data_IF_359756795747
#
_entry.id   IF_359756795747
#
_cell.length_a   1.000
_cell.length_b   1.000
_cell.length_c   1.000
_cell.angle_alpha   90.00
_cell.angle_beta   90.00
_cell.angle_gamma   90.00
#
_symmetry.space_group_name_H-M   'P 1'
#
loop_
_entity.id
_entity.type
_entity.pdbx_description
1 polymer ?
#
# COMPACT_ATOMS: atom_id res chain seq x y z
N UNK A 1 5.88 -13.66 6.47
CA UNK A 1 4.81 -13.17 7.53
C UNK A 1 4.04 -14.45 6.98
N UNK A 2 3.97 -15.54 8.28
CA UNK A 2 2.55 -16.17 8.01
C UNK A 2 1.21 -15.64 7.49
N UNK A 3 0.32 -16.65 6.88
CA UNK A 3 -0.89 -15.82 6.37
C UNK A 3 -1.94 -15.50 7.49
N UNK A 4 -1.65 -15.85 8.93
CA UNK A 4 -2.63 -15.17 10.21
C UNK A 4 -1.88 -13.73 10.42
N UNK A 5 -0.35 -13.62 10.61
CA UNK A 5 -0.15 -12.43 10.63
C UNK A 5 -0.26 -11.21 9.37
N UNK A 6 -0.47 -11.33 8.36
CA UNK A 6 -1.02 -10.83 7.28
C UNK A 6 -2.62 -10.61 7.77
N UNK A 7 -3.47 -11.13 8.11
CA UNK A 7 -4.97 -10.83 8.71
C UNK A 7 -4.68 -9.73 9.32
N UNK A 8 -3.97 -9.96 10.60
CA UNK A 8 -3.61 -9.29 11.91
C UNK A 8 -3.44 -8.01 11.61
N UNK A 9 -1.90 -7.47 10.34
CA UNK A 9 -1.99 -6.27 9.83
C UNK A 9 -2.87 -5.37 8.71
N UNK A 10 -3.75 -6.60 8.32
CA UNK A 10 -4.64 -6.09 7.09
C UNK A 10 -5.84 -5.19 8.41
N UNK A 11 -6.22 -5.84 9.26
CA UNK A 11 -7.12 -5.51 10.59
C UNK A 11 -6.89 -4.28 10.95
N UNK A 12 -5.91 -3.94 11.15
CA UNK A 12 -5.57 -2.43 11.81
C UNK A 12 -5.84 -1.61 10.96
N UNK A 13 -5.55 -1.60 9.59
CA UNK A 13 -5.96 -0.68 8.39
C UNK A 13 -7.57 -0.45 8.21
N UNK A 14 -7.85 0.65 9.08
CA UNK A 14 -9.17 1.24 8.60
C UNK A 14 -10.01 0.62 7.73
N UNK A 15 -9.58 0.28 6.81
CA UNK A 15 -10.09 0.07 5.40
C UNK A 15 -11.01 -1.36 5.67
N UNK A 16 -10.40 -2.02 6.30
CA UNK A 16 -10.50 -4.04 6.20
C UNK A 16 -10.80 -4.64 8.13
N UNK A 17 -10.90 -3.09 8.36
CA UNK A 17 -11.39 -3.39 10.21
C UNK A 17 -12.75 -4.05 10.63
N UNK A 18 -13.34 -4.05 9.95
CA UNK A 18 -14.87 -4.69 10.02
C UNK A 18 -15.30 -5.62 8.86
N UNK A 19 -14.10 -6.30 8.18
CA UNK A 19 -13.48 -7.39 7.45
C UNK A 19 -13.88 -8.89 8.29
N UNK A 20 -14.49 -10.11 8.18
CA UNK A 20 -14.02 -10.94 8.90
C UNK A 20 -12.50 -11.69 8.35
N UNK A 21 -12.24 -12.71 9.40
CA UNK A 21 -11.22 -13.54 9.05
C UNK A 21 -11.39 -14.33 7.84
N UNK A 22 -12.29 -14.41 7.19
CA UNK A 22 -12.61 -15.32 6.15
C UNK A 22 -12.50 -14.64 4.82
N UNK A 23 -12.92 -13.31 4.96
CA UNK A 23 -12.93 -12.37 3.88
C UNK A 23 -11.47 -11.81 3.45
N UNK A 24 -10.69 -11.75 5.05
CA UNK A 24 -9.56 -11.53 4.56
C UNK A 24 -8.61 -12.46 4.08
N UNK A 25 -9.05 -13.49 4.32
CA UNK A 25 -8.29 -14.92 3.89
C UNK A 25 -8.79 -14.70 1.97
N UNK A 26 -9.73 -14.81 2.18
CA UNK A 26 -10.27 -14.64 0.53
C UNK A 26 -9.46 -12.96 -0.55
N UNK A 27 -9.34 -12.17 0.36
CA UNK A 27 -8.54 -11.11 -0.34
C UNK A 27 -7.13 -11.35 -0.21
N UNK A 28 -6.73 -12.16 0.84
CA UNK A 28 -4.87 -12.61 0.60
C UNK A 28 -4.75 -13.10 -0.70
N UNK A 29 -5.73 -14.38 -0.96
CA UNK A 29 -5.72 -14.82 -2.30
C UNK A 29 -5.32 -14.46 -3.41
N UNK A 30 -6.51 -12.57 -3.86
CA UNK A 30 -5.62 -12.24 -4.97
C UNK A 30 -5.19 -11.32 -4.64
N UNK A 31 -4.50 -10.70 -3.51
CA UNK A 31 -3.17 -9.77 -3.25
C UNK A 31 -2.19 -10.41 -3.66
N UNK A 32 -1.07 -9.37 -4.23
CA UNK A 32 0.36 -9.70 -4.26
C UNK A 32 1.37 -8.97 -3.30
N UNK A 33 2.04 -9.81 -2.77
CA UNK A 33 3.33 -9.33 -2.10
C UNK A 33 4.62 -8.65 -3.19
N UNK A 34 4.66 -7.34 -3.12
CA UNK A 34 5.36 -6.39 -4.03
C UNK A 34 6.53 -5.85 -2.56
N UNK A 35 7.63 -6.24 -2.95
CA UNK A 35 8.98 -5.39 -2.00
C UNK A 35 9.69 -4.53 -2.86
N UNK A 36 10.06 -3.03 -2.67
CA UNK A 36 10.14 -2.50 -3.49
C UNK A 36 11.52 -2.14 -2.42
N UNK A 37 12.89 -1.56 -2.99
CA UNK A 37 14.02 -0.77 -2.70
C UNK A 37 13.94 0.26 -2.60
N UNK A 38 14.87 1.36 -1.76
CA UNK A 38 14.77 2.59 -1.31
C UNK A 38 14.65 3.63 -2.85
N UNK A 39 14.43 4.33 -3.39
CA UNK A 39 14.86 5.13 -4.23
C UNK A 39 13.58 4.34 -5.28
N UNK A 40 13.26 2.99 -5.41
CA UNK A 40 12.12 3.00 -6.25
C UNK A 40 10.79 3.72 -6.26
N UNK A 41 10.21 3.67 -7.82
CA UNK A 41 8.92 4.11 -7.70
C UNK A 41 7.69 3.32 -7.71
N UNK A 42 6.65 3.29 -6.94
CA UNK A 42 5.60 2.17 -6.73
C UNK A 42 4.58 2.26 -7.84
N UNK A 43 4.58 3.51 -7.97
CA UNK A 43 3.53 3.87 -9.19
C UNK A 43 3.91 5.57 -9.41
N UNK A 44 3.21 5.61 -10.42
CA UNK A 44 3.44 7.33 -11.13
C UNK A 44 2.18 8.05 -11.41
N UNK A 45 2.13 8.85 -11.22
CA UNK A 45 0.64 10.08 -11.61
C UNK A 45 0.14 9.61 -13.28
N UNK A 46 -0.86 9.46 -13.24
CA UNK A 46 -1.23 8.89 -14.88
C UNK A 46 -1.40 7.29 -15.10
N UNK A 47 -0.24 6.72 -14.08
CA UNK A 47 -0.57 5.37 -13.97
C UNK A 47 -2.01 4.82 -14.13
N UNK A 48 -2.17 3.94 -14.67
CA UNK A 48 -3.47 3.35 -14.61
C UNK A 48 -4.06 2.68 -13.50
N UNK A 49 -4.76 3.10 -12.84
CA UNK A 49 -5.08 2.70 -11.29
C UNK A 49 -5.88 1.06 -11.30
N UNK A 50 -5.17 -0.07 -10.96
CA UNK A 50 -5.31 -1.47 -11.74
C UNK A 50 -5.99 -1.90 -9.72
N UNK A 51 -5.79 -1.13 -9.01
CA UNK A 51 -5.54 -1.66 -7.53
C UNK A 51 -5.16 -0.37 -6.12
N UNK A 52 -5.00 -0.99 -4.91
CA UNK A 52 -4.38 -0.10 -4.14
C UNK A 52 -3.12 -1.03 -3.61
N UNK A 53 -2.99 -0.20 -2.64
CA UNK A 53 -1.21 -1.05 -1.81
C UNK A 53 -1.42 -0.80 -0.32
N UNK A 54 -0.93 -1.86 0.58
CA UNK A 54 -1.49 -1.64 1.85
C UNK A 54 0.41 -2.17 2.31
N UNK A 55 0.56 -0.65 3.41
CA UNK A 55 1.93 -0.97 3.44
C UNK A 55 2.45 -1.94 4.57
N UNK A 56 2.85 -2.95 4.54
CA UNK A 56 3.11 -3.82 5.26
C UNK A 56 4.51 -3.12 6.65
N UNK A 57 5.53 -2.61 5.79
CA UNK A 57 6.82 -2.72 6.76
C UNK A 57 7.91 -1.09 5.47
N UNK A 58 8.15 -0.30 6.28
CA UNK A 58 8.45 0.84 5.68
C UNK A 58 7.75 2.21 6.07
N UNK A 59 8.40 2.38 5.04
CA UNK A 59 7.68 3.69 4.57
C UNK A 59 7.99 4.47 3.00
N UNK A 60 6.18 5.19 2.55
CA UNK A 60 6.19 5.66 1.19
C UNK A 60 6.22 6.98 1.72
N UNK A 61 6.66 7.45 0.70
CA UNK A 61 6.59 9.19 0.07
C UNK A 61 5.54 9.38 -0.99
N UNK A 62 4.62 9.73 -0.57
CA UNK A 62 3.39 10.36 -1.85
C UNK A 62 3.74 11.76 -2.00
N UNK A 63 3.95 11.96 -3.13
CA UNK A 63 4.57 13.68 -3.35
C UNK A 63 3.87 13.62 -5.19
N UNK A 64 3.85 15.22 -5.59
CA UNK A 64 3.31 15.65 -6.77
C UNK A 64 4.95 16.12 -7.00
N UNK A 65 5.17 16.29 -8.34
CA UNK A 65 6.02 17.07 -9.10
C UNK A 65 5.26 18.41 -9.70
N UNK A 66 5.41 19.60 -9.47
CA UNK A 66 5.08 20.92 -10.39
C UNK A 66 5.74 20.95 -11.74
N UNK A 67 5.26 21.52 -12.35
CA UNK A 67 5.83 22.13 -13.87
C UNK A 67 7.07 22.43 -13.51
N UNK A 68 7.70 23.20 -11.89
CA UNK A 68 8.72 23.81 -11.88
C UNK A 68 9.62 22.99 -11.71
N UNK A 69 9.21 21.74 -11.56
CA UNK A 69 10.24 20.62 -10.96
C UNK A 69 10.53 20.62 -9.29
N UNK A 70 9.00 21.47 -8.33
CA UNK A 70 9.21 20.90 -7.52
C UNK A 70 8.43 19.85 -6.57
N UNK A 71 9.14 19.09 -5.88
CA UNK A 71 7.99 18.06 -5.41
C UNK A 71 7.44 18.84 -3.92
N UNK A 72 6.09 18.39 -4.60
CA UNK A 72 5.14 19.11 -3.35
C UNK A 72 4.42 17.49 -2.30
N UNK A 73 5.19 17.17 -0.92
CA UNK A 73 4.80 15.94 -0.37
C UNK A 73 3.07 16.02 0.24
N UNK A 74 2.87 14.92 -0.48
CA UNK A 74 1.07 15.07 0.06
C UNK A 74 1.16 14.11 1.29
N UNK A 75 1.51 13.02 1.23
CA UNK A 75 1.65 12.29 2.32
C UNK A 75 2.84 11.62 2.90
N UNK A 76 3.13 11.40 4.07
CA UNK A 76 4.43 9.99 4.36
C UNK A 76 3.47 8.92 4.69
N UNK A 77 3.28 7.82 4.40
CA UNK A 77 2.87 6.50 4.82
C UNK A 77 3.78 5.93 5.57
N UNK A 78 3.39 5.07 6.64
CA UNK A 78 3.98 4.46 7.97
C UNK A 78 3.44 3.60 7.93
#
# INVERSE_FOLDING_TARGET
MSKDQLIEELKKADLFSRLEADDLAALLEIARMRQIDDGEILFAAGDRATGFYVLLQGKIKLYKVSADGKEYILRVVR
#
